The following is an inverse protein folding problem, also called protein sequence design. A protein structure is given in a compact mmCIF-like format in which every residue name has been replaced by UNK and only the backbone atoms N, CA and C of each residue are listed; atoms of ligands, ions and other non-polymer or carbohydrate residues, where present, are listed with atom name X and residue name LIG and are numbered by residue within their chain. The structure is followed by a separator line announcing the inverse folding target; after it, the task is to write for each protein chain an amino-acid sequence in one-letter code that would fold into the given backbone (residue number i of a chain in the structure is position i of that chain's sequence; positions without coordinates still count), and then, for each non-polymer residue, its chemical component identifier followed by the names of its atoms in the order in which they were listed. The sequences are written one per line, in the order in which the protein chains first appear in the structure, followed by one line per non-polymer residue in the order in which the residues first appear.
data_IF_767800481921
#
_entry.id   IF_767800481921
#
_cell.length_a   1.000
_cell.length_b   1.000
_cell.length_c   1.000
_cell.angle_alpha   90.00
_cell.angle_beta   90.00
_cell.angle_gamma   90.00
#
_symmetry.space_group_name_H-M   'P 1'
#
loop_
_entity.id
_entity.type
_entity.pdbx_description
1 polymer ?
#
# COMPACT_ATOMS: atom_id res chain seq x y z
N UNK A 1 -4.36 1.77 -25.01
CA UNK A 1 -3.91 1.68 -23.68
C UNK A 1 -4.39 -0.07 -23.43
N UNK A 2 -3.45 -0.43 -22.20
CA UNK A 2 -3.25 -1.50 -22.01
C UNK A 2 -4.08 -1.57 -21.30
N UNK A 3 -5.34 -2.64 -21.41
CA UNK A 3 -6.14 -3.32 -20.44
C UNK A 3 -5.47 -4.15 -19.15
N UNK A 4 -5.60 -3.53 -18.36
CA UNK A 4 -4.91 -4.20 -16.87
C UNK A 4 -5.56 -5.70 -16.77
N UNK A 5 -5.02 -6.73 -16.51
CA UNK A 5 -4.82 -7.88 -16.51
C UNK A 5 -5.36 -8.36 -15.03
N UNK A 6 -6.79 -8.48 -14.45
CA UNK A 6 -7.33 -8.80 -13.26
C UNK A 6 -7.43 -7.60 -12.18
N UNK A 7 -8.10 -7.54 -10.96
CA UNK A 7 -8.08 -7.24 -9.94
C UNK A 7 -7.16 -7.48 -9.08
N UNK A 8 -6.88 -6.44 -8.46
CA UNK A 8 -6.00 -6.49 -6.68
C UNK A 8 -7.04 -5.92 -5.71
N UNK A 9 -7.70 -7.07 -4.72
CA UNK A 9 -8.59 -6.67 -3.96
C UNK A 9 -7.95 -6.05 -2.71
N UNK A 10 -8.94 -5.37 -2.20
CA UNK A 10 -8.42 -4.84 -0.74
C UNK A 10 -8.05 -5.61 0.46
N UNK A 11 -7.14 -5.21 1.16
CA UNK A 11 -6.60 -6.15 2.04
C UNK A 11 -7.96 -6.19 3.41
N UNK A 12 -7.95 -7.21 3.96
CA UNK A 12 -8.86 -7.39 4.62
C UNK A 12 -8.28 -8.45 5.45
N UNK A 13 -8.04 -8.06 7.07
CA UNK A 13 -7.28 -8.65 7.89
C UNK A 13 -8.08 -9.81 8.49
N UNK A 14 -8.83 -10.03 8.05
CA UNK A 14 -10.24 -11.06 8.62
C UNK A 14 -10.32 -11.98 7.90
N UNK A 15 -9.85 -12.03 6.64
CA UNK A 15 -9.71 -13.25 5.93
C UNK A 15 -7.97 -13.62 5.02
N UNK A 16 -7.52 -12.82 4.87
CA UNK A 16 -6.18 -12.79 4.33
C UNK A 16 -4.76 -12.88 5.60
N UNK A 17 -3.93 -13.74 5.47
CA UNK A 17 -3.09 -12.92 6.33
C UNK A 17 -2.20 -11.18 5.12
N UNK A 18 -1.24 -10.43 5.86
CA UNK A 18 -0.52 -9.69 4.98
C UNK A 18 0.51 -10.39 4.03
N UNK A 19 1.12 -11.15 4.38
CA UNK A 19 1.96 -12.04 3.52
C UNK A 19 1.18 -12.66 2.31
N UNK A 20 0.02 -13.19 2.78
CA UNK A 20 -0.69 -13.47 1.26
C UNK A 20 -1.26 -12.59 0.41
N UNK A 21 -1.56 -11.23 1.23
CA UNK A 21 -1.87 -10.32 0.58
C UNK A 21 -0.85 -9.62 -0.62
N UNK A 22 0.81 -9.34 -0.14
CA UNK A 22 1.88 -9.30 -0.34
C UNK A 22 2.03 -10.34 -1.97
N UNK A 23 1.98 -11.83 -1.24
CA UNK A 23 2.08 -12.49 -2.60
C UNK A 23 1.11 -12.61 -3.88
N UNK A 24 -0.07 -12.11 -3.38
CA UNK A 24 -1.30 -11.99 -4.95
C UNK A 24 -0.58 -10.25 -5.11
N UNK A 25 -0.42 -9.28 -4.10
CA UNK A 25 0.08 -8.20 -5.19
C UNK A 25 1.41 -8.14 -6.24
N UNK A 26 2.39 -9.17 -5.87
CA UNK A 26 3.20 -9.54 -6.71
C UNK A 26 2.86 -10.26 -7.75
N UNK A 27 2.41 -11.28 -7.56
CA UNK A 27 1.52 -11.73 -9.14
C UNK A 27 0.43 -10.70 -9.76
N UNK A 28 -0.13 -9.80 -9.26
CA UNK A 28 -0.72 -8.74 -9.95
C UNK A 28 0.32 -7.43 -10.78
N UNK A 29 1.51 -7.31 -10.09
CA UNK A 29 2.71 -6.52 -10.74
C UNK A 29 3.26 -7.12 -11.73
N UNK A 30 3.38 -8.94 -12.01
CA UNK A 30 3.88 -9.53 -13.05
C UNK A 30 3.19 -9.54 -13.87
N UNK A 31 1.74 -9.69 -13.82
CA UNK A 31 0.49 -9.75 -14.80
C UNK A 31 0.67 -9.13 -15.60
N UNK A 32 0.91 -7.33 -14.96
CA UNK A 32 0.89 -6.45 -15.48
C UNK A 32 2.00 -5.17 -15.67
N UNK A 33 3.43 -5.81 -16.21
CA UNK A 33 4.41 -5.65 -16.33
C UNK A 33 4.51 -4.45 -15.26
N UNK A 34 4.45 -4.35 -14.03
CA UNK A 34 4.87 -2.79 -13.28
C UNK A 34 5.94 -3.13 -12.59
N UNK A 35 7.45 -2.52 -13.37
CA UNK A 35 8.66 -3.15 -12.94
C UNK A 35 9.03 -1.65 -12.16
N UNK A 36 8.31 -0.74 -12.19
CA UNK A 36 8.88 0.79 -11.69
C UNK A 36 8.66 0.71 -10.03
N UNK A 37 9.38 1.27 -9.37
CA UNK A 37 9.20 1.10 -7.85
C UNK A 37 8.11 2.53 -7.79
N UNK A 38 8.13 3.59 -8.07
CA UNK A 38 7.26 4.74 -7.98
C UNK A 38 5.58 4.01 -8.14
N UNK A 39 5.56 2.89 -9.17
CA UNK A 39 4.19 2.27 -9.82
C UNK A 39 3.73 1.05 -8.84
N UNK A 40 4.69 0.29 -8.23
CA UNK A 40 4.48 -0.54 -7.55
C UNK A 40 3.91 -0.06 -5.86
N UNK A 41 4.89 0.88 -5.41
CA UNK A 41 4.67 1.60 -4.28
C UNK A 41 3.04 2.25 -4.63
N UNK A 42 2.58 2.98 -5.89
CA UNK A 42 1.49 3.63 -5.78
C UNK A 42 0.20 2.78 -6.06
N UNK A 43 0.81 1.71 -6.71
CA UNK A 43 0.16 0.12 -6.80
C UNK A 43 -0.70 -0.08 -5.62
N UNK A 44 0.41 -0.56 -4.91
CA UNK A 44 -0.05 -0.92 -3.13
C UNK A 44 -0.94 0.15 -2.30
N UNK A 45 -0.49 1.36 -2.51
CA UNK A 45 -1.11 2.55 -1.62
C UNK A 45 -2.51 2.48 -2.03
N UNK A 46 -3.23 2.42 -3.62
CA UNK A 46 -4.34 2.69 -4.54
C UNK A 46 -4.98 1.22 -3.72
N UNK A 47 -4.55 0.19 -3.78
CA UNK A 47 -5.50 -1.15 -3.47
C UNK A 47 -5.22 -1.42 -1.98
N UNK A 48 -4.52 -1.09 -1.15
CA UNK A 48 -4.87 -1.79 0.11
C UNK A 48 -5.81 -1.28 1.11
N UNK A 49 -6.83 -0.39 0.02
CA UNK A 49 -8.18 0.12 0.97
C UNK A 49 -7.72 1.08 2.56
N UNK A 50 -8.38 2.09 2.32
CA UNK A 50 -8.43 3.71 2.76
C UNK A 50 -7.99 3.07 4.83
N UNK A 51 -8.37 2.00 5.22
CA UNK A 51 -8.07 2.03 6.62
C UNK A 51 -6.54 1.45 6.72
N UNK A 52 -5.71 0.59 5.93
CA UNK A 52 -4.66 0.50 6.03
C UNK A 52 -3.60 1.46 5.10
N UNK A 53 -4.71 2.42 4.00
CA UNK A 53 -3.61 3.39 3.60
C UNK A 53 -3.33 4.13 4.81
N UNK A 54 -4.51 4.91 5.30
CA UNK A 54 -4.53 5.68 6.60
C UNK A 54 -3.41 5.10 7.83
N UNK A 55 -3.37 3.95 7.88
CA UNK A 55 -1.98 3.50 9.07
C UNK A 55 -0.90 3.44 8.66
N UNK A 56 -0.45 2.98 7.55
CA UNK A 56 0.91 3.32 6.55
C UNK A 56 1.26 4.80 6.30
N UNK A 57 0.31 5.52 5.96
CA UNK A 57 0.38 7.06 6.24
C UNK A 57 0.31 7.84 7.59
N UNK A 58 0.12 7.21 8.77
CA UNK A 58 0.08 7.54 10.10
C UNK A 58 1.50 7.58 10.23
N UNK A 59 2.16 6.15 10.30
CA UNK A 59 3.59 5.57 10.69
C UNK A 59 4.89 6.37 9.38
N UNK A 60 4.39 6.70 8.13
CA UNK A 60 5.33 7.33 7.45
C UNK A 60 5.44 9.17 8.03
N UNK A 61 3.84 9.83 8.18
CA UNK A 61 3.96 11.48 8.47
C UNK A 61 4.32 11.34 9.92
N UNK A 62 4.60 10.31 10.38
CA UNK A 62 4.68 10.38 12.34
C UNK A 62 6.06 10.99 12.50
N UNK A 63 6.90 11.32 11.44
CA UNK A 63 8.47 11.83 11.86
C UNK A 63 8.66 13.13 11.42
N UNK A 64 7.73 13.90 12.09
CA UNK A 64 7.67 15.20 11.77
C UNK A 64 6.98 16.04 12.81
N UNK A 65 6.25 14.92 14.13
CA UNK A 65 5.62 15.49 14.70
C UNK A 65 6.75 15.62 16.69
N UNK A 66 7.64 15.66 16.81
CA UNK A 66 8.49 15.99 17.77
C UNK A 66 9.46 17.33 18.69
N UNK A 67 8.69 18.38 17.40
CA UNK A 67 9.24 19.81 17.86
C UNK A 67 8.31 20.65 18.33
N UNK A 68 7.83 20.54 19.00
CA UNK A 68 6.56 21.18 19.62
C UNK A 68 5.92 21.18 21.51
N UNK A 69 6.71 21.05 21.46
CA UNK A 69 6.11 20.76 23.27
C UNK A 69 7.86 20.88 24.18
N UNK A 70 8.62 21.85 23.65
CA UNK A 70 9.82 22.41 24.03
C UNK A 70 9.81 23.67 24.72
N UNK A 71 8.72 24.71 24.81
CA UNK A 71 8.78 25.55 25.22
C UNK A 71 7.53 26.35 25.93
N UNK A 72 7.49 25.79 26.81
CA UNK A 72 6.97 26.53 27.85
C UNK A 72 7.44 26.44 29.52
#
# INVERSE_FOLDING_TARGET
MARAIGKLLEFVPEIQSWEDYIEQFEFYLEANNINEESKKRSTLLTAVGVKIYSTIKSFCLRKHQKSLIMTL
#
